data_IF_714575638151
#
_entry.id   IF_714575638151
#
_cell.length_a   1.000
_cell.length_b   1.000
_cell.length_c   1.000
_cell.angle_alpha   90.00
_cell.angle_beta   90.00
_cell.angle_gamma   90.00
#
_symmetry.space_group_name_H-M   'P 1'
#
loop_
_entity.id
_entity.type
_entity.pdbx_description
1 polymer ?
#
# COMPACT_ATOMS: atom_id res chain seq x y z
N UNK A 1 14.76 10.54 11.60
CA UNK A 1 14.23 9.80 10.03
C UNK A 1 13.99 10.76 9.33
N UNK A 2 14.30 10.83 7.86
CA UNK A 2 14.80 11.88 6.63
C UNK A 2 13.68 12.08 5.81
N UNK A 3 13.56 13.07 5.56
CA UNK A 3 12.82 13.51 4.37
C UNK A 3 12.75 13.33 2.75
N UNK A 4 12.10 12.60 2.09
CA UNK A 4 12.09 12.11 0.90
C UNK A 4 10.89 11.70 0.51
N UNK A 5 10.90 11.14 -0.77
CA UNK A 5 9.40 10.50 -1.66
C UNK A 5 9.98 9.22 -1.70
N UNK A 6 8.85 8.87 -1.66
CA UNK A 6 8.33 7.28 -1.81
C UNK A 6 6.75 6.95 -2.40
N UNK A 7 7.02 5.76 -3.46
CA UNK A 7 5.47 5.55 -3.61
C UNK A 7 5.39 3.95 -3.49
N UNK A 8 4.47 3.49 -2.96
CA UNK A 8 4.14 2.47 -2.55
C UNK A 8 3.09 1.49 -2.64
N UNK A 9 2.88 1.36 -4.21
CA UNK A 9 1.71 -0.21 -4.35
C UNK A 9 1.54 -1.28 -3.46
N UNK A 10 0.45 -1.44 -3.30
CA UNK A 10 0.18 -2.48 -2.77
C UNK A 10 -1.05 -3.27 -3.21
N UNK A 11 -0.64 -4.79 -3.46
CA UNK A 11 -1.36 -5.81 -4.15
C UNK A 11 -2.09 -6.74 -3.15
N UNK A 12 -3.43 -7.04 -3.58
CA UNK A 12 -3.69 -8.15 -2.56
C UNK A 12 -4.06 -9.76 -3.52
N UNK A 13 -3.50 -10.43 -2.98
CA UNK A 13 -4.00 -11.85 -3.74
C UNK A 13 -4.75 -13.02 -2.51
N UNK A 14 -5.38 -13.99 -2.96
CA UNK A 14 -5.71 -15.10 -1.95
C UNK A 14 -4.44 -16.36 -2.46
N UNK A 15 -4.21 -17.00 -0.97
CA UNK A 15 -3.30 -17.69 -0.72
C UNK A 15 -2.90 -18.77 -2.09
N UNK A 16 -4.23 -19.02 -2.62
CA UNK A 16 -4.35 -19.97 -4.11
C UNK A 16 -3.64 -19.66 -5.36
N UNK A 17 -3.99 -18.61 -5.34
CA UNK A 17 -3.40 -17.70 -6.51
C UNK A 17 -2.18 -17.11 -6.23
N UNK A 18 -1.34 -17.36 -5.25
CA UNK A 18 0.06 -16.62 -5.40
C UNK A 18 0.93 -16.74 -6.37
N UNK A 19 2.33 -15.77 -6.03
CA UNK A 19 2.51 -14.89 -6.19
C UNK A 19 1.66 -13.73 -6.77
N UNK A 20 1.16 -12.72 -5.82
CA UNK A 20 0.39 -11.27 -6.43
C UNK A 20 1.24 -10.41 -7.18
N UNK A 21 0.27 -10.08 -8.21
CA UNK A 21 1.31 -9.41 -9.54
C UNK A 21 0.65 -7.52 -9.45
N UNK A 22 1.24 -6.82 -10.36
CA UNK A 22 1.04 -5.46 -10.32
C UNK A 22 -1.22 -5.30 -10.42
N UNK A 23 -1.32 -6.80 -11.31
CA UNK A 23 -2.86 -6.39 -11.93
C UNK A 23 -3.77 -6.81 -10.55
N UNK A 24 -3.31 -7.03 -9.59
CA UNK A 24 -3.86 -7.49 -8.13
C UNK A 24 -3.87 -6.08 -6.95
N UNK A 25 -3.50 -4.62 -7.96
CA UNK A 25 -3.63 -3.64 -7.26
C UNK A 25 -4.60 -3.30 -5.98
N UNK A 26 -5.10 -2.66 -5.29
CA UNK A 26 -5.70 -2.22 -4.23
C UNK A 26 -5.74 -1.04 -4.54
N UNK A 27 -4.61 -0.27 -4.56
CA UNK A 27 -4.69 1.17 -4.49
C UNK A 27 -5.27 1.96 -5.51
N UNK A 28 -5.36 1.15 -7.32
CA UNK A 28 -6.09 1.75 -8.20
C UNK A 28 -4.94 3.05 -8.67
N UNK A 29 -5.10 4.83 -8.70
CA UNK A 29 -4.49 5.09 -9.01
C UNK A 29 -3.94 6.15 -7.64
N UNK A 30 -4.28 5.57 -6.92
CA UNK A 30 -3.77 6.37 -5.35
C UNK A 30 -3.00 5.56 -4.79
N UNK A 31 -1.79 5.20 -4.76
CA UNK A 31 -1.09 4.51 -4.24
C UNK A 31 -0.45 5.32 -2.94
N UNK A 32 -0.37 4.99 -1.64
CA UNK A 32 0.37 5.76 -0.42
C UNK A 32 1.91 6.24 -0.85
N UNK A 33 1.65 7.75 -1.11
CA UNK A 33 2.70 8.22 -1.51
C UNK A 33 3.04 9.24 -0.21
N UNK A 34 4.55 9.33 -0.07
CA UNK A 34 4.99 10.45 0.17
C UNK A 34 5.51 11.70 -0.79
N UNK A 35 5.41 12.58 -0.81
CA UNK A 35 6.17 14.20 -1.73
C UNK A 35 7.25 14.82 -0.51
N UNK A 36 8.71 14.70 -1.11
CA UNK A 36 9.81 15.39 -0.36
C UNK A 36 9.20 15.65 1.27
N UNK A 37 8.84 14.71 2.23
CA UNK A 37 8.31 14.83 3.62
C UNK A 37 8.51 13.69 4.19
N UNK A 38 8.56 13.79 5.29
CA UNK A 38 8.74 12.69 6.61
C UNK A 38 7.82 11.38 6.73
N UNK A 39 6.38 11.81 6.38
CA UNK A 39 5.35 10.81 6.73
C UNK A 39 4.23 11.95 5.59
N UNK A 40 3.38 11.19 5.06
CA UNK A 40 1.75 11.23 4.74
C UNK A 40 0.59 10.69 5.15
N UNK A 41 -0.51 10.95 5.01
CA UNK A 41 -1.48 10.01 5.48
C UNK A 41 -2.49 10.14 4.46
N UNK A 42 -3.55 9.32 4.33
CA UNK A 42 -4.66 9.05 3.89
C UNK A 42 -5.76 8.28 4.49
N UNK A 43 -6.77 8.90 4.83
CA UNK A 43 -8.04 8.48 5.39
C UNK A 43 -9.41 8.63 4.82
N UNK A 44 -9.19 8.25 3.32
CA UNK A 44 -9.99 8.66 2.81
C UNK A 44 -10.26 7.44 1.88
N UNK A 45 -9.00 7.34 0.99
CA UNK A 45 -8.59 6.04 -0.03
C UNK A 45 -9.40 5.55 -1.11
N UNK A 46 -9.64 6.94 -1.60
CA UNK A 46 -10.69 6.62 -2.81
C UNK A 46 -9.89 5.71 -3.74
N UNK A 47 -10.99 5.19 -4.17
CA UNK A 47 -10.38 4.18 -5.29
C UNK A 47 -9.83 2.94 -5.18
N UNK A 48 -9.97 2.45 -4.19
CA UNK A 48 -9.07 1.45 -3.67
C UNK A 48 -10.09 0.77 -3.32
N UNK A 49 -9.45 -0.77 -3.58
CA UNK A 49 -10.49 -2.11 -2.98
C UNK A 49 -10.11 -2.48 -1.48
N UNK A 50 -11.18 -2.16 -0.63
CA UNK A 50 -10.92 -1.88 0.74
C UNK A 50 -11.00 -3.44 1.16
N UNK A 51 -12.13 -4.38 0.68
CA UNK A 51 -11.94 -5.50 1.33
C UNK A 51 -10.82 -6.40 1.47
N UNK A 52 -10.61 -6.80 2.49
CA UNK A 52 -9.49 -7.90 2.81
C UNK A 52 -10.35 -9.05 3.43
N UNK A 53 -10.30 -10.38 2.82
CA UNK A 53 -10.44 -11.52 3.63
C UNK A 53 -9.39 -11.52 4.10
N UNK A 54 -9.94 -13.04 5.15
CA UNK A 54 -9.33 -13.64 6.00
C UNK A 54 -8.32 -14.61 4.95
N UNK A 55 -7.13 -14.76 5.05
CA UNK A 55 -6.44 -15.44 4.15
C UNK A 55 -5.64 -15.01 2.99
N UNK A 56 -6.22 -13.60 2.84
CA UNK A 56 -5.72 -12.80 1.77
C UNK A 56 -3.86 -12.78 1.85
N UNK A 57 -3.12 -12.65 0.99
CA UNK A 57 -2.07 -11.86 1.23
C UNK A 57 -1.91 -10.66 1.07
N UNK A 58 -1.26 -9.92 1.23
CA UNK A 58 -0.62 -8.55 1.08
C UNK A 58 1.07 -8.65 0.61
N UNK A 59 1.08 -8.26 -0.49
CA UNK A 59 2.44 -7.90 -0.92
C UNK A 59 2.57 -6.14 -1.41
N UNK A 60 3.50 -5.48 -0.69
CA UNK A 60 4.10 -4.23 -0.90
C UNK A 60 5.01 -4.19 -2.11
N UNK A 61 4.99 -2.95 -2.88
CA UNK A 61 5.71 -3.08 -4.02
C UNK A 61 6.06 -1.85 -3.81
N UNK A 62 7.62 -1.64 -3.90
CA UNK A 62 7.83 0.09 -4.23
C UNK A 62 8.46 0.16 -5.65
N UNK A 63 7.13 1.17 -6.07
CA UNK A 63 7.68 1.78 -7.42
C UNK A 63 8.06 3.06 -7.64
N UNK A 64 8.68 3.66 -6.46
CA UNK A 64 9.57 4.57 -6.39
C UNK A 64 10.02 4.92 -5.34
N UNK A 65 11.30 5.24 -5.38
CA UNK A 65 11.98 5.51 -4.17
C UNK A 65 13.22 6.99 -4.28
N UNK A 66 12.81 8.33 -3.49
CA UNK A 66 14.15 9.10 -3.70
C UNK A 66 14.69 9.60 -1.96
N UNK A 67 15.86 8.80 -1.37
CA UNK A 67 16.24 9.30 -0.24
C UNK A 67 15.96 8.80 0.84
N UNK A 68 14.82 8.46 0.96
CA UNK A 68 14.18 7.66 1.97
C UNK A 68 14.81 6.03 1.93
N UNK A 69 15.48 5.50 3.63
CA UNK A 69 16.00 3.97 3.48
C UNK A 69 15.55 3.72 3.73
N UNK A 70 14.63 4.20 4.98
CA UNK A 70 13.70 2.62 5.98
C UNK A 70 12.36 3.63 6.12
N UNK A 71 10.86 3.07 5.72
CA UNK A 71 9.80 3.56 5.96
C UNK A 71 8.83 2.09 6.55
N UNK A 72 7.80 3.17 7.09
CA UNK A 72 6.99 2.18 7.51
C UNK A 72 5.64 2.36 7.08
N UNK A 73 5.00 1.10 6.46
CA UNK A 73 3.75 1.60 6.06
C UNK A 73 2.69 0.81 7.10
N UNK A 74 1.65 1.67 7.66
CA UNK A 74 0.75 1.28 8.42
C UNK A 74 -0.75 1.17 7.85
N UNK A 75 -1.73 0.02 8.09
CA UNK A 75 -2.88 0.25 7.45
C UNK A 75 -3.55 -0.11 8.48
N UNK A 76 -5.02 0.43 9.05
CA UNK A 76 -5.81 0.59 9.82
C UNK A 76 -7.24 -0.11 9.00
N UNK A 77 -7.08 -1.02 9.90
CA UNK A 77 -8.24 -2.21 9.43
C UNK A 77 -9.90 -2.40 10.61
N UNK A 78 -10.49 -2.32 9.88
CA UNK A 78 -12.19 -2.59 10.20
C UNK A 78 -12.33 -3.74 10.17
N UNK A 79 -12.79 -4.68 11.10
CA UNK A 79 -13.45 -5.80 10.91
C UNK A 79 -14.93 -5.37 10.84
N UNK A 80 -15.06 -5.99 9.97
CA UNK A 80 -16.69 -6.15 9.26
C UNK A 80 -17.51 -7.16 9.87
N UNK A 81 -18.40 -7.01 10.53
CA UNK A 81 -19.14 -8.65 11.08
C UNK A 81 -19.85 -9.03 10.03
#
# INVERSE_FOLDING_TARGET
>A
DISGSIVIDIWKDTYANFPPTDADSITASAPPTISTAQKSQDATLIGWTKTINAGDILAFNVDSCATITRVTLALKIKKVP
#
